data_IF_745219979906
#
_entry.id   IF_745219979906
#
_cell.length_a   1.000
_cell.length_b   1.000
_cell.length_c   1.000
_cell.angle_alpha   90.00
_cell.angle_beta   90.00
_cell.angle_gamma   90.00
#
_symmetry.space_group_name_H-M   'P 1'
#
loop_
_entity.id
_entity.type
_entity.pdbx_description
1 polymer ?
#
# COMPACT_ATOMS: atom_id res chain seq x y z
N UNK A 1 -33.05 -1.77 11.87
CA UNK A 1 -31.25 -1.91 11.81
C UNK A 1 -30.89 -1.74 10.67
N UNK A 2 -29.92 -0.42 11.03
CA UNK A 2 -29.22 0.13 9.20
C UNK A 2 -28.14 -0.90 9.14
N UNK A 3 -28.34 -2.11 8.56
CA UNK A 3 -26.86 -2.59 8.40
C UNK A 3 -26.64 -2.09 6.75
N UNK A 4 -26.20 -0.82 6.99
CA UNK A 4 -25.25 -0.06 5.51
C UNK A 4 -23.94 -0.92 5.49
N UNK A 5 -23.65 -1.64 4.82
CA UNK A 5 -21.91 -0.99 4.85
C UNK A 5 -21.60 -0.18 4.16
N UNK A 6 -21.46 1.07 4.92
CA UNK A 6 -21.33 2.16 3.84
C UNK A 6 -19.67 2.09 3.37
N UNK A 7 -19.79 1.89 2.38
CA UNK A 7 -18.62 2.00 1.32
C UNK A 7 -18.23 3.23 1.58
N UNK A 8 -16.82 3.36 1.82
CA UNK A 8 -16.11 4.43 1.75
C UNK A 8 -15.99 4.82 0.30
N UNK A 9 -16.39 5.80 0.22
CA UNK A 9 -16.21 6.42 -1.12
C UNK A 9 -14.94 7.78 -1.40
N UNK A 10 -13.94 6.72 -1.86
CA UNK A 10 -12.93 8.08 -2.50
C UNK A 10 -13.15 8.20 -3.77
N UNK A 11 -13.60 9.65 -3.72
CA UNK A 11 -13.49 10.25 -4.83
C UNK A 11 -12.28 10.95 -5.53
N UNK A 12 -11.86 9.81 -7.03
CA UNK A 12 -10.74 10.17 -7.35
C UNK A 12 -11.03 11.16 -8.39
N UNK A 13 -10.33 11.92 -8.40
CA UNK A 13 -10.79 13.21 -9.30
C UNK A 13 -10.15 12.65 -11.28
N UNK A 14 -11.43 12.74 -11.86
CA UNK A 14 -11.39 12.77 -12.95
C UNK A 14 -10.67 13.65 -13.74
N UNK A 15 -9.27 13.81 -14.57
CA UNK A 15 -8.45 14.37 -15.65
C UNK A 15 -9.14 14.44 -16.54
N UNK A 16 -9.59 15.27 -17.35
CA UNK A 16 -10.03 14.84 -18.85
C UNK A 16 -8.88 13.72 -19.56
N UNK A 17 -9.20 12.59 -19.75
CA UNK A 17 -8.21 12.00 -20.88
C UNK A 17 -7.60 10.85 -20.18
N UNK A 18 -7.52 10.26 -18.93
CA UNK A 18 -6.99 9.47 -18.04
C UNK A 18 -7.59 9.15 -16.79
N UNK A 19 -8.98 7.48 -17.47
CA UNK A 19 -9.23 7.36 -16.35
C UNK A 19 -8.60 6.07 -15.46
N UNK A 20 -8.28 6.47 -14.45
CA UNK A 20 -7.51 6.28 -13.52
C UNK A 20 -8.02 5.22 -12.27
N UNK A 21 -9.31 5.48 -12.97
CA UNK A 21 -10.43 4.40 -11.78
C UNK A 21 -10.29 2.90 -11.81
N UNK A 22 -10.08 2.20 -12.83
CA UNK A 22 -10.15 0.89 -12.86
C UNK A 22 -8.61 0.42 -12.23
N UNK A 23 -7.70 1.51 -12.38
CA UNK A 23 -6.22 1.51 -11.75
C UNK A 23 -6.26 1.60 -10.08
N UNK A 24 -6.45 2.32 -9.64
CA UNK A 24 -6.86 2.17 -8.09
C UNK A 24 -8.16 1.86 -7.85
N UNK A 25 -9.02 0.90 -8.58
CA UNK A 25 -9.65 -0.37 -7.89
C UNK A 25 -8.56 -1.67 -7.51
N UNK A 26 -7.92 -1.54 -8.82
CA UNK A 26 -6.92 -2.82 -8.66
C UNK A 26 -5.83 -2.84 -7.73
N UNK A 27 -5.00 -1.28 -7.58
CA UNK A 27 -4.25 -1.31 -6.06
C UNK A 27 -5.05 -1.34 -5.42
N UNK A 28 -6.59 -0.81 -4.87
CA UNK A 28 -7.13 -1.21 -3.78
C UNK A 28 -7.34 -2.49 -3.57
N UNK A 29 -7.36 -3.54 -4.15
CA UNK A 29 -8.30 -4.77 -4.31
C UNK A 29 -6.12 -5.69 -4.04
N UNK A 30 -5.49 -5.06 -4.53
CA UNK A 30 -4.42 -5.75 -4.53
C UNK A 30 -3.91 -5.96 -2.88
N UNK A 31 -4.03 -4.74 -2.23
CA UNK A 31 -4.00 -3.84 -1.23
C UNK A 31 -5.06 -4.69 0.36
N UNK A 32 -5.74 -5.10 -0.49
CA UNK A 32 -6.97 -5.92 0.56
C UNK A 32 -6.49 -7.38 0.67
N UNK A 33 -6.03 -7.58 -0.74
CA UNK A 33 -5.42 -9.12 -0.68
C UNK A 33 -4.35 -9.36 -0.20
N UNK A 34 -3.36 -8.39 0.05
CA UNK A 34 -2.12 -8.90 0.64
C UNK A 34 -2.39 -8.58 2.41
N UNK A 35 -3.44 -7.68 2.56
CA UNK A 35 -3.80 -7.82 4.26
C UNK A 35 -4.55 -8.32 4.91
N UNK A 36 -4.94 -9.42 3.65
CA UNK A 36 -5.85 -10.67 3.44
C UNK A 36 -5.38 -11.97 4.54
N UNK A 37 -4.03 -11.85 3.58
CA UNK A 37 -2.72 -12.58 3.64
C UNK A 37 -1.91 -12.42 5.09
N UNK A 38 -1.84 -11.65 5.74
CA UNK A 38 -1.20 -10.59 6.52
C UNK A 38 -2.28 -11.27 8.26
N UNK A 39 -3.67 -10.67 7.55
CA UNK A 39 -4.47 -11.38 8.80
C UNK A 39 -4.41 -12.85 9.28
N UNK A 40 -4.60 -13.78 7.76
CA UNK A 40 -4.42 -15.01 8.31
C UNK A 40 -3.06 -15.54 8.69
N UNK A 41 -2.06 -15.13 8.31
CA UNK A 41 -0.72 -15.41 9.20
C UNK A 41 -0.60 -15.48 10.53
N UNK A 42 -0.98 -13.83 10.76
CA UNK A 42 -0.76 -13.58 12.68
C UNK A 42 -1.81 -14.67 13.16
N UNK A 43 -3.31 -14.90 12.59
CA UNK A 43 -4.39 -15.85 13.56
C UNK A 43 -3.99 -17.32 13.36
N UNK A 44 -2.91 -17.36 12.42
CA UNK A 44 -2.37 -18.95 12.27
C UNK A 44 -1.38 -19.56 13.58
N UNK A 45 -1.41 -20.66 14.09
CA UNK A 45 -0.83 -20.76 15.21
C UNK A 45 0.43 -21.42 14.83
N UNK A 46 1.11 -21.50 16.10
CA UNK A 46 2.67 -21.91 15.70
C UNK A 46 3.86 -20.84 14.33
N UNK A 47 4.96 -21.37 13.91
CA UNK A 47 5.84 -20.31 13.15
C UNK A 47 6.17 -21.07 11.64
N UNK A 48 4.81 -22.36 11.24
CA UNK A 48 4.84 -23.01 10.14
C UNK A 48 4.53 -21.80 8.87
N UNK A 49 5.56 -21.57 8.01
CA UNK A 49 5.22 -20.78 6.96
C UNK A 49 3.69 -21.55 5.81
N UNK A 50 3.26 -20.63 5.13
CA UNK A 50 1.83 -21.81 4.28
C UNK A 50 2.95 -21.91 3.04
N UNK A 51 2.41 -23.35 2.63
CA UNK A 51 3.54 -24.06 1.44
C UNK A 51 3.79 -23.08 0.17
N UNK A 52 4.96 -23.27 0.06
CA UNK A 52 5.55 -22.85 -0.65
C UNK A 52 6.67 -20.89 -0.04
N UNK A 53 6.41 -20.81 0.80
CA UNK A 53 7.13 -20.18 1.73
C UNK A 53 8.53 -20.19 2.58
N UNK A 54 9.42 -20.39 2.37
CA UNK A 54 11.10 -20.57 3.15
C UNK A 54 10.39 -20.40 4.60
N UNK A 55 10.05 -19.35 5.44
CA UNK A 55 9.48 -19.09 6.68
C UNK A 55 8.29 -17.79 7.02
N UNK A 56 7.96 -18.22 7.95
CA UNK A 56 6.70 -17.46 8.53
C UNK A 56 7.21 -15.76 8.34
N UNK A 57 8.25 -15.65 8.67
CA UNK A 57 8.77 -14.09 8.47
C UNK A 57 8.94 -13.43 6.99
N UNK A 58 9.61 -14.62 6.09
CA UNK A 58 9.33 -13.86 5.29
C UNK A 58 8.09 -14.04 4.02
N UNK A 59 7.04 -14.75 4.84
CA UNK A 59 5.89 -14.82 3.46
C UNK A 59 5.13 -13.24 4.31
N UNK A 60 5.58 -13.17 6.27
CA UNK A 60 5.16 -11.77 6.71
C UNK A 60 5.59 -10.38 5.80
N UNK A 61 6.94 -10.45 5.43
CA UNK A 61 7.86 -9.49 4.99
C UNK A 61 7.50 -9.11 4.23
N UNK A 62 7.13 -10.05 2.81
CA UNK A 62 6.50 -10.22 1.62
C UNK A 62 5.08 -9.12 1.59
N UNK A 63 4.42 -10.19 2.19
CA UNK A 63 2.91 -9.17 1.94
C UNK A 63 2.63 -8.39 2.80
N UNK A 64 3.27 -7.85 3.89
CA UNK A 64 3.69 -6.10 4.32
C UNK A 64 4.42 -5.26 3.47
N UNK A 65 5.55 -5.77 2.61
CA UNK A 65 6.01 -5.23 1.41
C UNK A 65 5.24 -4.95 0.45
N UNK A 66 4.10 -5.74 -0.11
CA UNK A 66 3.20 -5.54 -1.28
C UNK A 66 2.05 -4.55 -0.87
N UNK A 67 1.49 -4.71 0.44
CA UNK A 67 0.64 -3.56 0.92
C UNK A 67 1.13 -2.73 1.38
N UNK A 68 2.37 -1.94 1.49
CA UNK A 68 2.83 -0.96 1.51
C UNK A 68 2.88 -0.05 0.36
N UNK A 69 3.86 -1.18 -0.53
CA UNK A 69 3.85 -0.12 -1.62
C UNK A 69 3.18 0.25 -2.01
N UNK A 70 1.59 -0.42 -2.15
CA UNK A 70 0.73 -0.45 -3.15
C UNK A 70 -0.15 0.59 -2.63
N UNK A 71 -0.18 0.77 -1.60
CA UNK A 71 -0.56 1.97 -0.36
C UNK A 71 0.13 3.42 -0.87
N UNK A 72 1.54 3.56 -1.14
CA UNK A 72 2.30 4.56 -1.53
C UNK A 72 2.09 4.98 -2.62
N UNK A 73 1.74 4.08 -3.25
CA UNK A 73 1.48 4.29 -4.70
C UNK A 73 -0.02 4.81 -5.66
N UNK A 74 -1.15 4.20 -4.03
CA UNK A 74 -2.25 5.18 -4.36
C UNK A 74 -1.72 6.56 -3.78
N UNK A 75 -1.40 6.81 -2.86
CA UNK A 75 -1.18 8.21 -1.28
C UNK A 75 -0.14 8.90 -2.86
N UNK A 76 0.56 8.48 -3.88
CA UNK A 76 1.35 9.33 -4.63
C UNK A 76 0.02 10.11 -5.74
N UNK A 77 -0.49 9.54 -6.02
CA UNK A 77 -1.77 9.71 -6.73
C UNK A 77 -2.91 11.32 -5.93
N UNK A 78 -2.80 10.95 -4.58
CA UNK A 78 -3.50 11.98 -3.73
C UNK A 78 -3.00 13.40 -3.82
N UNK A 79 -1.34 13.10 -4.30
CA UNK A 79 -0.35 14.20 -3.89
C UNK A 79 0.05 15.44 -4.89
N UNK A 80 -0.92 15.68 -5.67
CA UNK A 80 -0.87 16.51 -6.98
C UNK A 80 -0.58 18.41 -6.73
N UNK A 81 0.29 18.45 -5.65
CA UNK A 81 1.18 19.84 -5.60
C UNK A 81 2.36 19.18 -5.82
N UNK A 82 3.01 20.22 -7.13
CA UNK A 82 4.50 20.98 -7.18
C UNK A 82 5.45 19.50 -7.28
N UNK A 83 5.78 18.87 -6.30
CA UNK A 83 6.68 17.76 -6.63
C UNK A 83 5.76 15.98 -6.22
N UNK A 84 5.48 15.23 -7.17
CA UNK A 84 4.84 14.06 -7.65
C UNK A 84 5.59 13.02 -6.64
N UNK A 85 5.49 12.17 -6.04
CA UNK A 85 5.81 11.02 -5.33
C UNK A 85 6.17 10.26 -6.47
N UNK A 86 8.04 9.74 -6.25
CA UNK A 86 8.65 9.09 -7.05
C UNK A 86 8.83 7.46 -7.05
N UNK A 87 8.88 6.55 -7.64
CA UNK A 87 8.83 5.28 -7.29
C UNK A 87 10.55 5.19 -6.43
N UNK A 88 11.37 5.92 -6.79
CA UNK A 88 12.52 6.21 -5.53
C UNK A 88 12.12 6.66 -4.56
N UNK A 89 11.20 7.25 -4.20
CA UNK A 89 10.67 8.22 -3.19
C UNK A 89 9.30 6.63 -2.09
N UNK A 90 9.10 5.82 -2.37
CA UNK A 90 8.57 4.53 -2.61
C UNK A 90 9.59 3.30 -2.28
N UNK A 91 10.32 3.19 -2.91
CA UNK A 91 11.53 2.34 -2.36
C UNK A 91 12.37 2.90 -1.39
N UNK A 92 12.70 4.18 -1.07
CA UNK A 92 13.59 5.11 -0.03
C UNK A 92 12.83 4.36 1.04
N UNK A 93 11.28 4.65 1.24
CA UNK A 93 10.19 4.58 2.58
C UNK A 93 10.22 2.85 2.67
N UNK A 94 10.09 2.22 1.69
CA UNK A 94 9.95 0.87 2.11
C UNK A 94 11.28 0.32 2.74
N UNK A 95 12.49 0.39 1.97
CA UNK A 95 13.84 0.29 2.76
C UNK A 95 14.34 0.48 3.96
N UNK A 96 14.14 2.03 3.75
CA UNK A 96 14.55 3.03 4.87
C UNK A 96 13.41 2.90 5.94
N UNK A 97 12.18 2.66 5.72
CA UNK A 97 11.27 2.71 6.79
C UNK A 97 10.90 3.81 6.95
N UNK A 98 10.23 4.18 8.37
CA UNK A 98 10.26 5.77 9.01
C UNK A 98 11.56 6.60 8.89
N UNK A 99 12.58 6.28 8.67
CA UNK A 99 13.53 7.19 8.35
C UNK A 99 13.26 7.41 6.92
N UNK A 100 13.02 6.82 6.32
CA UNK A 100 13.47 7.17 4.27
C UNK A 100 12.19 7.72 3.94
N UNK A 101 10.89 7.97 5.43
CA UNK A 101 9.96 8.93 5.16
C UNK A 101 10.25 10.56 5.31
N UNK A 102 10.81 10.57 6.65
CA UNK A 102 11.66 11.81 7.11
C UNK A 102 12.62 11.87 6.23
N UNK A 103 13.55 11.05 5.47
CA UNK A 103 14.72 11.59 4.21
C UNK A 103 13.64 12.46 3.24
N UNK A 104 13.03 11.88 3.05
CA UNK A 104 11.96 12.24 1.15
C UNK A 104 11.17 13.78 1.82
N UNK A 105 11.19 14.15 2.97
CA UNK A 105 10.24 14.99 3.26
C UNK A 105 11.25 16.37 4.02
N UNK A 106 12.29 16.24 4.21
CA UNK A 106 13.72 17.23 4.37
C UNK A 106 13.49 17.36 2.56
N UNK A 107 14.09 15.88 1.56
CA UNK A 107 14.02 16.38 0.53
C UNK A 107 12.90 17.74 0.04
N UNK A 108 12.19 17.43 0.39
CA UNK A 108 11.04 18.75 -0.12
C UNK A 108 10.71 19.66 0.50
N UNK A 109 11.10 20.02 1.40
CA UNK A 109 11.95 21.36 2.24
C UNK A 109 12.80 22.38 1.61
N UNK A 110 13.81 21.39 0.65
CA UNK A 110 14.63 22.54 0.31
C UNK A 110 14.30 22.54 -1.40
#
# INVERSE_FOLDING_TARGET
MKNGKEKTTITVSTRPGLDSRGWFEEKSNRILEELSFLADIVHRPGDAPSEGWPSKREEIDFHFTQAVRNALKIASLSGETERPFTAEDIDRIIDGGHKGYLEYREGRQS
#
